data_IF_476495308387
#
_entry.id   IF_476495308387
#
_cell.length_a   1.000
_cell.length_b   1.000
_cell.length_c   1.000
_cell.angle_alpha   90.00
_cell.angle_beta   90.00
_cell.angle_gamma   90.00
#
_symmetry.space_group_name_H-M   'P 1'
#
loop_
_entity.id
_entity.type
_entity.pdbx_description
1 polymer ?
#
# COMPACT_ATOMS: atom_id res chain seq x y z
N UNK A 1 20.98 -22.92 -1.01
CA UNK A 1 19.83 -23.71 -1.53
C UNK A 1 18.72 -23.65 -0.90
N UNK A 2 17.80 -22.72 -0.70
CA UNK A 2 16.78 -23.07 0.52
C UNK A 2 15.99 -21.81 0.71
N UNK A 3 14.36 -21.78 0.57
CA UNK A 3 13.44 -21.02 0.21
C UNK A 3 12.82 -19.53 1.10
N UNK A 4 13.49 -18.50 0.70
CA UNK A 4 12.61 -17.39 1.73
C UNK A 4 12.93 -16.09 0.56
N UNK A 5 12.18 -15.84 -0.27
CA UNK A 5 11.87 -14.78 -1.35
C UNK A 5 11.54 -13.49 -0.03
N UNK A 6 12.04 -12.60 -0.57
CA UNK A 6 12.14 -11.34 0.22
C UNK A 6 10.59 -11.12 0.61
N UNK A 7 10.13 -11.07 1.86
CA UNK A 7 9.18 -10.64 2.47
C UNK A 7 8.15 -9.10 1.79
N UNK A 8 6.92 -10.11 1.36
CA UNK A 8 6.14 -8.85 0.66
C UNK A 8 5.76 -7.45 1.54
N UNK A 9 6.18 -7.65 2.63
CA UNK A 9 5.96 -6.27 3.46
C UNK A 9 7.27 -5.48 3.04
N UNK A 10 8.21 -5.58 2.82
CA UNK A 10 9.40 -5.38 2.02
C UNK A 10 9.57 -4.93 0.74
N UNK A 11 8.69 -6.18 0.02
CA UNK A 11 8.76 -5.35 -1.40
C UNK A 11 8.02 -4.54 -1.64
N UNK A 12 6.37 -4.93 -1.22
CA UNK A 12 5.26 -3.45 -0.81
C UNK A 12 6.03 -2.11 -0.80
N UNK A 13 7.13 -2.12 0.33
CA UNK A 13 6.90 -0.71 0.41
C UNK A 13 9.00 -0.60 -0.41
N UNK A 14 9.27 -1.26 -1.09
CA UNK A 14 10.08 -0.92 -1.92
C UNK A 14 9.39 -0.79 -3.21
N UNK A 15 7.92 -0.33 -3.23
CA UNK A 15 7.33 -0.01 -4.19
C UNK A 15 7.08 -1.27 -5.47
N UNK A 16 7.23 -2.13 -5.10
CA UNK A 16 7.28 -3.37 -5.93
C UNK A 16 5.20 -4.17 -5.83
N UNK A 17 4.62 -3.54 -5.17
CA UNK A 17 3.41 -4.18 -5.43
C UNK A 17 2.62 -4.13 -6.26
N UNK A 18 1.86 -5.06 -6.30
CA UNK A 18 1.09 -5.08 -7.80
C UNK A 18 -0.08 -4.07 -7.79
N UNK A 19 -1.23 -3.79 -7.07
CA UNK A 19 -1.92 -2.77 -6.47
C UNK A 19 -2.19 -2.18 -7.35
N UNK A 20 -0.82 -0.94 -6.66
CA UNK A 20 -0.84 0.18 -7.40
C UNK A 20 -0.34 0.45 -9.23
N UNK A 21 0.27 -0.84 -9.40
CA UNK A 21 1.18 -1.06 -10.85
C UNK A 21 -0.39 -1.14 -12.04
N UNK A 22 -1.41 -2.10 -11.21
CA UNK A 22 -2.70 -2.88 -12.24
C UNK A 22 -3.68 -1.13 -12.01
N UNK A 23 -3.44 -0.20 -10.56
CA UNK A 23 -4.27 1.06 -10.71
C UNK A 23 -3.24 1.79 -11.63
N UNK A 24 -2.13 2.00 -11.59
CA UNK A 24 -2.11 3.11 -12.94
C UNK A 24 -2.31 2.62 -14.23
N UNK A 25 -2.12 1.08 -14.83
CA UNK A 25 -2.22 0.95 -15.63
C UNK A 25 -3.74 1.01 -16.31
N UNK A 26 -4.61 0.75 -15.40
CA UNK A 26 -6.25 1.35 -15.65
C UNK A 26 -6.28 3.14 -15.98
N UNK A 27 -5.32 3.33 -14.75
CA UNK A 27 -6.10 4.95 -15.26
C UNK A 27 -5.36 5.32 -16.32
N UNK A 28 -4.13 5.00 -17.01
CA UNK A 28 -3.69 5.39 -18.67
C UNK A 28 -4.57 4.44 -19.21
N UNK A 29 -5.26 3.60 -19.76
CA UNK A 29 -5.96 2.81 -20.63
C UNK A 29 -7.28 3.60 -20.60
N UNK A 30 -7.65 4.74 -19.18
CA UNK A 30 -8.82 5.85 -19.14
C UNK A 30 -8.31 6.67 -19.81
N UNK A 31 -7.11 6.94 -19.58
CA UNK A 31 -7.13 8.37 -20.12
C UNK A 31 -6.80 8.71 -21.43
N UNK A 32 -5.97 7.69 -22.12
CA UNK A 32 -6.00 6.75 -23.75
C UNK A 32 -6.91 7.12 -24.39
N UNK A 33 -8.30 6.62 -23.47
CA UNK A 33 -9.59 6.53 -24.29
C UNK A 33 -9.44 5.12 -24.86
N UNK A 34 -8.55 4.31 -24.10
CA UNK A 34 -8.17 2.98 -24.65
C UNK A 34 -9.59 1.73 -24.29
N UNK A 35 -9.81 0.44 -24.93
CA UNK A 35 -10.38 -0.14 -24.18
C UNK A 35 -10.02 -0.46 -23.18
N UNK A 36 -10.37 -0.89 -21.87
CA UNK A 36 -10.09 -0.98 -20.79
C UNK A 36 -9.57 -3.02 -20.98
N UNK A 37 -8.26 -3.10 -20.73
CA UNK A 37 -8.20 -4.61 -20.80
C UNK A 37 -9.06 -5.64 -20.00
N UNK A 38 -9.42 -6.77 -20.54
CA UNK A 38 -10.17 -7.72 -19.98
C UNK A 38 -9.52 -8.40 -18.72
N UNK A 39 -8.36 -8.52 -18.24
CA UNK A 39 -8.23 -8.31 -16.67
C UNK A 39 -8.92 -7.41 -15.78
N UNK A 40 -9.54 -6.38 -16.56
CA UNK A 40 -9.93 -5.73 -15.31
C UNK A 40 -11.51 -5.93 -15.67
N UNK A 41 -11.87 -6.67 -15.56
CA UNK A 41 -13.84 -6.95 -16.41
C UNK A 41 -13.84 -8.35 -15.64
N UNK A 42 -12.71 -8.74 -15.33
CA UNK A 42 -12.37 -10.00 -14.86
C UNK A 42 -12.87 -10.41 -12.62
N UNK A 43 -14.35 -11.57 -13.05
CA UNK A 43 -14.70 -11.42 -12.00
C UNK A 43 -13.56 -11.62 -10.57
N UNK A 44 -12.66 -12.19 -10.77
CA UNK A 44 -11.77 -12.56 -10.04
C UNK A 44 -10.80 -11.56 -9.93
N UNK A 45 -10.44 -10.72 -10.65
CA UNK A 45 -9.71 -8.95 -10.20
C UNK A 45 -10.94 -8.15 -9.36
N UNK A 46 -12.23 -8.30 -9.91
CA UNK A 46 -13.35 -8.24 -8.32
C UNK A 46 -13.36 -8.11 -7.45
N UNK A 47 -13.56 -9.28 -6.81
CA UNK A 47 -13.08 -9.91 -6.00
C UNK A 47 -12.09 -9.57 -5.12
N UNK A 48 -10.55 -9.68 -5.94
CA UNK A 48 -9.47 -9.36 -5.33
C UNK A 48 -9.20 -8.36 -4.90
N UNK A 49 -9.82 -7.19 -5.47
CA UNK A 49 -9.58 -5.94 -4.84
C UNK A 49 -11.22 -5.13 -4.43
N UNK A 50 -11.89 -6.33 -4.02
CA UNK A 50 -12.97 -6.12 -2.80
C UNK A 50 -13.09 -5.82 -1.37
N UNK A 51 -11.61 -5.51 -0.91
CA UNK A 51 -11.36 -5.44 0.46
C UNK A 51 -12.35 -5.07 1.63
N UNK A 52 -12.91 -6.45 1.90
CA UNK A 52 -13.53 -6.84 3.16
C UNK A 52 -13.40 -6.40 4.66
N UNK A 53 -12.25 -6.20 4.57
CA UNK A 53 -11.22 -6.23 5.72
C UNK A 53 -10.14 -5.16 5.20
N UNK A 54 -10.29 -3.77 5.85
CA UNK A 54 -9.24 -3.26 5.49
C UNK A 54 -8.44 -2.88 7.24
N UNK A 55 -7.25 -3.12 7.32
CA UNK A 55 -6.22 -2.89 8.39
C UNK A 55 -5.34 -2.07 7.58
N UNK A 56 -5.11 -0.78 9.12
CA UNK A 56 -4.17 0.23 8.93
C UNK A 56 -3.31 -0.01 10.27
N UNK A 57 -1.95 0.05 10.64
CA UNK A 57 -1.04 -0.27 11.52
C UNK A 57 -0.50 0.82 12.01
N UNK A 58 -0.87 1.97 13.06
CA UNK A 58 -0.21 3.32 13.66
C UNK A 58 0.71 3.49 14.47
N UNK A 59 1.85 3.18 14.83
CA UNK A 59 2.65 3.35 15.85
C UNK A 59 2.05 4.29 16.56
N UNK A 60 2.32 4.17 18.05
CA UNK A 60 1.97 4.50 19.15
C UNK A 60 2.64 6.27 19.28
N UNK A 61 1.88 7.32 19.48
CA UNK A 61 2.11 8.90 19.99
C UNK A 61 3.30 8.93 20.83
N UNK A 62 4.69 8.98 20.54
CA UNK A 62 5.47 9.00 21.31
C UNK A 62 5.09 10.61 22.52
N UNK A 63 5.03 10.25 23.62
CA UNK A 63 4.85 11.83 24.37
C UNK A 63 6.17 12.66 24.36
N UNK A 64 5.61 13.80 24.21
CA UNK A 64 6.65 14.99 23.36
C UNK A 64 7.05 14.78 25.44
N UNK A 65 8.30 14.89 25.75
CA UNK A 65 8.86 15.18 26.85
C UNK A 65 8.65 16.27 27.14
N UNK A 66 8.16 16.45 28.21
CA UNK A 66 7.95 18.01 29.11
C UNK A 66 9.49 18.16 29.28
N UNK A 67 9.61 19.27 28.76
CA UNK A 67 10.72 20.37 28.74
C UNK A 67 10.71 20.58 29.96
N UNK A 68 10.91 20.61 31.39
CA UNK A 68 11.01 21.11 32.36
C UNK A 68 12.36 22.13 32.30
N UNK A 69 12.18 23.25 32.29
CA UNK A 69 13.03 23.97 32.62
C UNK A 69 13.58 24.04 33.61
N UNK A 70 14.96 24.50 33.81
CA UNK A 70 15.83 24.02 35.23
C UNK A 70 15.77 25.34 36.26
N UNK A 71 14.65 25.88 36.77
CA UNK A 71 14.43 26.49 38.12
C UNK A 71 16.24 26.77 38.50
N UNK A 72 16.83 28.28 38.18
CA UNK A 72 17.66 28.65 38.78
C UNK A 72 17.14 29.22 40.14
N UNK A 73 18.30 28.89 41.25
CA UNK A 73 17.92 29.89 42.59
C UNK A 73 17.84 31.08 42.72
#
# INVERSE_FOLDING_TARGET
SGPHGTPVSAQVRAGQGPDRHLQALRHEAIAGGERLPELFLDPGYADATHFRLCTVQVPPSTPKRTQTLPNTP
#
